data_IF_164051224311
#
_entry.id   IF_164051224311
#
_cell.length_a   1.000
_cell.length_b   1.000
_cell.length_c   1.000
_cell.angle_alpha   90.00
_cell.angle_beta   90.00
_cell.angle_gamma   90.00
#
_symmetry.space_group_name_H-M   'P 1'
#
loop_
_entity.id
_entity.type
_entity.pdbx_description
1 polymer ?
#
# COMPACT_ATOMS: atom_id res chain seq x y z
N UNK A 1 3.91 -18.63 -20.55
CA UNK A 1 3.87 -17.39 -20.72
C UNK A 1 4.26 -16.99 -22.21
N UNK A 2 5.95 -17.58 -22.69
CA UNK A 2 6.46 -17.38 -23.70
C UNK A 2 5.65 -17.51 -25.01
N UNK A 3 4.85 -18.74 -24.73
CA UNK A 3 3.96 -19.20 -26.16
C UNK A 3 2.93 -18.50 -25.71
N UNK A 4 2.18 -17.72 -25.14
CA UNK A 4 1.42 -16.70 -25.07
C UNK A 4 2.01 -15.62 -25.87
N UNK A 5 2.67 -15.45 -25.51
CA UNK A 5 3.59 -13.75 -26.24
C UNK A 5 3.77 -13.95 -27.50
N UNK A 6 4.06 -15.13 -27.95
CA UNK A 6 4.80 -15.69 -29.41
C UNK A 6 2.76 -15.78 -30.30
N UNK A 7 2.23 -16.64 -29.52
CA UNK A 7 0.67 -16.57 -30.53
C UNK A 7 0.36 -15.49 -30.67
N UNK A 8 0.13 -14.28 -29.92
CA UNK A 8 -0.29 -12.94 -29.64
C UNK A 8 0.27 -12.23 -30.78
N UNK A 9 2.04 -12.25 -31.22
CA UNK A 9 2.90 -11.51 -31.90
C UNK A 9 2.00 -12.14 -33.86
N UNK A 10 1.60 -12.92 -33.98
CA UNK A 10 1.14 -13.54 -35.51
C UNK A 10 -0.33 -12.49 -35.66
N UNK A 11 -1.06 -11.56 -34.80
CA UNK A 11 -1.82 -10.34 -34.47
C UNK A 11 -1.28 -8.89 -34.22
N UNK A 12 -0.38 -8.68 -34.21
CA UNK A 12 0.58 -7.68 -34.19
C UNK A 12 0.07 -6.63 -34.73
N UNK A 13 -0.25 -6.61 -35.86
CA UNK A 13 -1.05 -5.98 -37.06
C UNK A 13 -2.67 -5.62 -36.43
N UNK A 14 -3.38 -6.28 -36.03
CA UNK A 14 -4.74 -5.92 -35.26
C UNK A 14 -5.06 -4.75 -34.46
N UNK A 15 -6.09 -4.00 -35.15
CA UNK A 15 -6.26 -2.52 -34.43
C UNK A 15 -6.30 -3.02 -33.11
N UNK A 16 -6.23 -1.96 -32.16
CA UNK A 16 -6.92 -2.15 -30.93
C UNK A 16 -8.09 -1.77 -30.40
N UNK A 17 -8.47 -0.61 -31.65
CA UNK A 17 -9.93 -0.74 -31.69
C UNK A 17 -10.82 -1.63 -32.14
N UNK A 18 -10.38 -2.62 -32.57
CA UNK A 18 -10.82 -4.35 -33.26
C UNK A 18 -10.78 -4.63 -31.73
N UNK A 19 -9.60 -5.36 -30.97
CA UNK A 19 -9.36 -5.82 -29.84
C UNK A 19 -10.54 -5.46 -28.66
N UNK A 20 -10.84 -3.69 -28.64
CA UNK A 20 -11.38 -3.30 -27.90
C UNK A 20 -12.88 -3.69 -28.40
N UNK A 21 -13.77 -3.84 -29.42
CA UNK A 21 -14.94 -4.03 -30.02
C UNK A 21 -15.31 -5.25 -29.39
N UNK A 22 -14.00 -6.38 -29.25
CA UNK A 22 -14.47 -7.72 -29.40
C UNK A 22 -14.07 -8.09 -27.61
N UNK A 23 -13.66 -7.41 -27.17
CA UNK A 23 -13.43 -7.62 -25.60
C UNK A 23 -14.81 -7.70 -24.52
N UNK A 24 -15.35 -7.18 -25.17
CA UNK A 24 -16.81 -6.81 -23.91
C UNK A 24 -16.56 -5.96 -22.84
N UNK A 25 -15.39 -5.29 -22.61
CA UNK A 25 -15.11 -4.37 -22.08
C UNK A 25 -15.78 -2.74 -22.42
N UNK A 26 -16.49 -1.88 -21.85
CA UNK A 26 -17.03 -1.08 -22.33
C UNK A 26 -16.05 0.13 -22.42
N UNK A 27 -16.99 0.85 -23.56
CA UNK A 27 -16.29 1.66 -24.95
C UNK A 27 -15.01 2.48 -24.08
N UNK A 28 -15.72 3.06 -23.05
CA UNK A 28 -15.28 3.98 -22.34
C UNK A 28 -14.02 3.92 -21.35
N UNK A 29 -14.22 2.48 -20.92
CA UNK A 29 -13.19 1.85 -20.08
C UNK A 29 -11.95 1.46 -21.21
N UNK A 30 -10.49 1.71 -20.02
CA UNK A 30 -9.08 1.37 -21.28
C UNK A 30 -9.24 0.10 -20.89
N UNK A 31 -8.53 -1.06 -21.62
CA UNK A 31 -8.10 -2.34 -22.10
C UNK A 31 -7.05 -2.41 -20.85
N UNK A 32 -5.98 -0.96 -21.17
CA UNK A 32 -4.99 -1.76 -20.06
C UNK A 32 -4.59 -0.07 -19.37
N UNK A 33 -4.21 -0.11 -18.29
CA UNK A 33 -3.92 1.16 -17.19
C UNK A 33 -2.13 1.40 -17.59
N UNK A 34 -1.35 0.13 -18.19
CA UNK A 34 0.10 0.54 -18.09
C UNK A 34 0.66 -0.31 -19.42
N UNK A 35 1.31 0.40 -19.70
CA UNK A 35 2.43 -0.29 -21.00
C UNK A 35 3.93 -0.29 -20.56
N UNK A 36 4.61 -1.58 -20.96
CA UNK A 36 5.77 -2.03 -20.92
C UNK A 36 6.43 -1.99 -22.57
N UNK A 37 7.40 -1.37 -22.69
CA UNK A 37 7.95 -1.15 -23.77
C UNK A 37 9.80 -2.06 -23.88
N UNK A 38 9.73 -2.53 -24.80
CA UNK A 38 11.13 -3.09 -24.68
C UNK A 38 11.69 -2.89 -25.91
N UNK A 39 12.76 -1.82 -25.69
CA UNK A 39 13.61 -1.32 -26.92
C UNK A 39 14.92 -1.46 -26.92
N UNK A 40 14.95 -2.67 -28.14
CA UNK A 40 16.21 -3.25 -28.36
C UNK A 40 17.16 -2.32 -29.13
N UNK A 41 18.48 -1.52 -28.64
CA UNK A 41 19.11 -0.39 -29.45
C UNK A 41 19.96 -1.59 -30.04
N UNK A 42 20.51 -1.71 -31.30
CA UNK A 42 21.32 -2.19 -32.07
C UNK A 42 22.48 -1.40 -31.65
N UNK A 43 23.47 -2.08 -31.67
CA UNK A 43 25.23 -1.85 -31.19
C UNK A 43 25.20 -0.50 -30.80
N UNK A 44 26.13 0.49 -30.56
CA UNK A 44 26.71 1.73 -30.96
C UNK A 44 28.05 1.12 -31.77
N UNK A 45 27.83 1.80 -33.06
CA UNK A 45 28.67 1.54 -33.92
C UNK A 45 30.13 2.37 -33.17
N UNK A 46 30.74 1.34 -32.83
CA UNK A 46 32.24 1.76 -32.45
C UNK A 46 32.98 2.46 -33.42
N UNK A 47 32.80 4.35 -33.62
CA UNK A 47 33.81 4.79 -33.78
C UNK A 47 34.07 5.99 -32.63
N UNK A 48 35.24 6.21 -32.28
CA UNK A 48 35.65 7.73 -31.85
C UNK A 48 35.47 8.43 -31.04
N UNK A 49 35.69 8.63 -29.70
CA UNK A 49 36.13 9.84 -28.56
C UNK A 49 34.81 10.40 -28.38
N UNK A 50 34.66 10.70 -26.89
CA UNK A 50 33.95 11.51 -26.04
C UNK A 50 32.48 11.84 -26.02
N UNK A 51 31.71 11.25 -25.25
CA UNK A 51 30.88 12.44 -24.16
C UNK A 51 29.40 12.69 -24.88
N UNK A 52 28.71 11.86 -25.12
CA UNK A 52 27.17 11.95 -24.84
C UNK A 52 26.54 10.84 -26.30
N UNK A 53 24.86 10.78 -25.90
CA UNK A 53 24.51 9.78 -27.04
C UNK A 53 23.80 10.35 -27.61
N UNK A 54 24.65 11.29 -29.10
CA UNK A 54 24.21 11.88 -30.17
C UNK A 54 23.80 10.31 -31.26
N UNK A 55 22.75 10.01 -31.41
CA UNK A 55 22.07 9.32 -32.72
C UNK A 55 21.43 10.80 -33.57
N UNK A 56 21.64 11.75 -33.43
CA UNK A 56 21.84 12.79 -34.13
C UNK A 56 22.42 13.09 -35.23
N UNK A 57 21.81 13.99 -36.49
CA UNK A 57 22.81 13.98 -37.14
C UNK A 57 23.53 15.06 -36.87
N UNK A 58 25.05 14.80 -37.35
CA UNK A 58 26.41 15.78 -37.22
C UNK A 58 25.63 17.24 -36.81
N UNK A 59 26.33 17.84 -35.86
CA UNK A 59 25.70 18.99 -35.45
C UNK A 59 23.91 19.27 -34.66
N UNK A 60 23.34 18.49 -34.45
CA UNK A 60 22.20 18.37 -33.83
C UNK A 60 22.58 17.67 -32.52
N UNK A 61 22.34 18.32 -31.43
CA UNK A 61 22.46 18.20 -29.67
C UNK A 61 20.42 17.71 -29.66
N UNK A 62 20.23 16.32 -29.11
CA UNK A 62 18.99 16.11 -28.38
C UNK A 62 18.99 16.74 -27.13
N UNK A 63 17.91 18.13 -26.86
CA UNK A 63 18.06 18.78 -25.39
C UNK A 63 17.19 17.78 -24.30
N UNK A 64 15.66 17.26 -25.05
CA UNK A 64 14.85 16.51 -24.60
C UNK A 64 13.58 15.92 -25.09
N UNK A 65 13.44 14.49 -24.54
CA UNK A 65 12.57 13.71 -25.34
C UNK A 65 11.44 13.37 -24.53
N UNK A 66 9.58 13.74 -25.04
CA UNK A 66 9.07 14.15 -24.28
C UNK A 66 7.85 12.94 -24.70
N UNK A 67 7.90 11.55 -24.55
CA UNK A 67 6.79 10.67 -24.96
C UNK A 67 5.69 10.97 -24.24
N UNK A 68 4.56 11.46 -25.46
CA UNK A 68 3.14 11.23 -24.57
C UNK A 68 2.45 9.75 -24.87
N UNK A 69 2.09 9.57 -23.74
CA UNK A 69 1.48 8.40 -23.28
C UNK A 69 0.17 8.37 -23.01
N UNK A 70 -1.03 8.12 -23.44
CA UNK A 70 -2.41 7.75 -22.85
C UNK A 70 -2.68 7.11 -21.66
N UNK A 71 -1.66 6.24 -21.16
CA UNK A 71 -1.33 5.21 -19.92
C UNK A 71 -1.40 6.34 -18.31
N UNK A 72 -1.73 5.72 -17.71
CA UNK A 72 -1.41 6.18 -16.66
C UNK A 72 -0.06 5.65 -15.88
N UNK A 73 0.98 5.09 -16.32
CA UNK A 73 2.16 3.81 -16.22
C UNK A 73 2.46 3.84 -17.53
N UNK A 74 3.54 4.07 -17.66
CA UNK A 74 4.53 3.61 -18.51
C UNK A 74 5.80 3.23 -18.16
N UNK A 75 6.28 1.85 -18.69
CA UNK A 75 7.82 1.60 -18.68
C UNK A 75 8.77 1.36 -19.59
N UNK A 76 9.80 2.03 -20.64
CA UNK A 76 10.55 1.86 -21.14
C UNK A 76 11.69 1.14 -20.59
N UNK A 77 12.11 0.02 -21.19
CA UNK A 77 13.29 -0.98 -20.99
C UNK A 77 14.15 -0.44 -21.78
N UNK A 78 15.11 -0.18 -22.09
CA UNK A 78 16.16 0.00 -23.38
C UNK A 78 17.56 -0.94 -23.25
N UNK A 79 17.52 -1.93 -23.69
CA UNK A 79 18.45 -2.82 -23.82
C UNK A 79 19.39 -2.50 -25.00
N UNK A 80 21.00 -1.94 -24.57
CA UNK A 80 22.18 -1.54 -24.78
C UNK A 80 22.74 -2.57 -24.90
N UNK A 81 22.65 -3.83 -24.84
CA UNK A 81 23.48 -5.17 -24.78
C UNK A 81 24.64 -5.10 -24.02
N UNK A 82 24.89 -4.06 -23.42
CA UNK A 82 25.96 -4.95 -21.79
C UNK A 82 25.07 -4.04 -20.66
N UNK A 83 24.35 -2.79 -20.71
CA UNK A 83 22.98 -2.92 -20.04
C UNK A 83 22.02 -2.39 -20.20
N UNK A 84 20.99 -2.38 -19.26
CA UNK A 84 19.72 -1.82 -19.48
C UNK A 84 19.92 -0.43 -18.64
N UNK A 85 18.54 0.35 -19.75
CA UNK A 85 18.85 1.85 -19.31
C UNK A 85 16.45 1.49 -18.57
N UNK A 86 16.40 1.82 -17.79
CA UNK A 86 14.97 1.78 -16.86
C UNK A 86 14.46 3.53 -17.27
N UNK A 87 13.23 3.46 -18.06
CA UNK A 87 12.68 5.18 -17.78
C UNK A 87 11.07 4.62 -17.57
N UNK A 88 10.40 5.92 -16.73
CA UNK A 88 9.46 5.34 -16.63
C UNK A 88 8.43 6.74 -16.31
N UNK A 89 7.37 6.88 -17.00
CA UNK A 89 6.19 7.88 -16.93
C UNK A 89 5.11 7.68 -15.78
N UNK A 90 4.82 8.18 -15.08
CA UNK A 90 3.82 7.93 -14.08
C UNK A 90 2.44 9.12 -14.03
N UNK A 91 1.38 9.20 -14.17
CA UNK A 91 0.86 10.08 -13.74
C UNK A 91 0.54 10.15 -11.98
N UNK A 92 0.42 11.48 -11.76
CA UNK A 92 0.19 11.30 -10.08
C UNK A 92 -0.91 10.57 -9.50
N UNK A 93 -1.27 9.80 -8.48
CA UNK A 93 0.07 10.24 -7.70
C UNK A 93 0.98 8.96 -7.58
N UNK A 94 1.42 8.44 -8.61
CA UNK A 94 2.57 7.58 -9.21
C UNK A 94 3.53 8.50 -9.18
N UNK A 95 4.43 7.54 -8.28
CA UNK A 95 6.28 7.90 -8.75
C UNK A 95 7.09 7.18 -9.59
N UNK A 96 7.58 8.22 -10.83
CA UNK A 96 8.67 7.49 -11.62
C UNK A 96 9.81 6.78 -10.84
N UNK A 97 10.09 7.23 -10.61
CA UNK A 97 11.53 7.31 -10.00
C UNK A 97 11.25 5.61 -8.52
N UNK A 98 10.41 5.72 -7.69
CA UNK A 98 10.31 4.24 -6.82
C UNK A 98 10.11 3.45 -8.01
N UNK A 99 9.00 3.20 -8.97
CA UNK A 99 9.33 2.67 -10.04
C UNK A 99 9.89 2.14 -10.63
N UNK A 100 10.75 2.78 -11.20
CA UNK A 100 12.09 2.81 -11.87
C UNK A 100 12.73 1.71 -10.81
N UNK A 101 13.13 2.28 -9.27
CA UNK A 101 13.87 1.51 -8.29
C UNK A 101 13.55 -0.41 -8.13
N UNK A 102 11.87 0.44 -8.04
CA UNK A 102 11.61 -1.37 -7.47
C UNK A 102 11.63 -2.04 -8.94
N UNK A 103 11.44 -1.90 -9.86
CA UNK A 103 11.68 -2.39 -10.84
C UNK A 103 13.40 -3.08 -11.15
N UNK A 104 14.53 -2.09 -10.83
CA UNK A 104 16.08 -2.17 -10.62
C UNK A 104 15.97 -3.43 -9.84
N UNK A 105 15.37 -3.33 -8.25
CA UNK A 105 15.65 -4.40 -7.23
C UNK A 105 15.30 -5.68 -7.70
N UNK A 106 13.62 -5.62 -7.88
CA UNK A 106 13.13 -6.88 -8.78
C UNK A 106 14.23 -7.58 -10.07
N UNK A 107 14.82 -6.63 -11.19
CA UNK A 107 15.46 -7.68 -11.57
C UNK A 107 16.79 -8.00 -11.10
N UNK A 108 17.60 -7.04 -10.18
CA UNK A 108 19.00 -7.77 -9.90
C UNK A 108 18.61 -8.76 -8.99
N UNK A 109 17.63 -8.87 -8.01
CA UNK A 109 16.92 -10.21 -7.24
C UNK A 109 16.44 -11.49 -8.37
N UNK A 110 16.17 -11.07 -9.51
CA UNK A 110 15.76 -12.31 -10.06
C UNK A 110 17.13 -12.87 -10.90
N UNK A 111 17.73 -12.08 -11.33
CA UNK A 111 19.14 -12.44 -11.74
C UNK A 111 20.07 -13.27 -10.73
N UNK A 112 19.74 -12.39 -9.54
CA UNK A 112 20.78 -13.57 -8.07
C UNK A 112 19.79 -14.53 -8.46
N UNK A 113 18.52 -14.87 -8.24
CA UNK A 113 17.80 -16.35 -8.04
C UNK A 113 18.16 -17.44 -9.54
N UNK A 114 18.17 -16.80 -10.46
CA UNK A 114 18.63 -17.36 -11.76
C UNK A 114 19.94 -18.08 -11.48
N UNK A 115 20.98 -17.48 -11.05
CA UNK A 115 22.58 -17.39 -11.46
C UNK A 115 22.49 -18.84 -9.35
N UNK A 116 22.01 -18.27 -8.38
CA UNK A 116 22.05 -19.01 -7.12
C UNK A 116 21.30 -20.05 -6.73
N UNK A 117 20.04 -19.94 -7.09
CA UNK A 117 18.97 -21.09 -6.73
C UNK A 117 17.52 -20.66 -7.95
N UNK A 118 17.99 -21.11 -9.04
CA UNK A 118 17.20 -20.94 -9.73
C UNK A 118 15.69 -21.59 -9.62
N UNK A 119 15.22 -22.64 -8.74
CA UNK A 119 14.18 -22.92 -8.27
C UNK A 119 13.88 -22.09 -7.79
N UNK A 120 14.22 -21.20 -6.67
CA UNK A 120 13.37 -19.95 -5.84
C UNK A 120 12.23 -19.43 -6.58
N UNK A 121 10.89 -20.06 -5.66
CA UNK A 121 9.11 -19.35 -6.07
C UNK A 121 9.65 -17.77 -6.56
N UNK A 122 9.13 -17.66 -7.56
CA UNK A 122 8.84 -15.87 -8.08
C UNK A 122 8.33 -15.12 -6.81
N UNK A 123 7.37 -15.02 -6.21
CA UNK A 123 7.45 -14.76 -4.93
C UNK A 123 7.84 -14.01 -3.88
N UNK A 124 9.35 -15.06 -3.89
CA UNK A 124 9.95 -14.61 -2.99
C UNK A 124 11.09 -13.62 -3.89
N UNK A 125 11.52 -13.68 -4.66
CA UNK A 125 12.05 -12.22 -5.21
C UNK A 125 11.65 -11.06 -4.80
N UNK A 126 12.77 -10.28 -3.56
CA UNK A 126 12.49 -8.79 -3.59
C UNK A 126 12.23 -8.01 -4.67
N UNK A 127 11.40 -7.48 -4.54
CA UNK A 127 11.24 -6.32 -5.60
C UNK A 127 11.29 -4.55 -4.38
N UNK A 128 11.19 -4.60 -3.02
CA UNK A 128 11.51 -3.64 -2.07
C UNK A 128 12.66 -3.42 -1.95
N UNK A 129 14.00 -2.99 -2.24
CA UNK A 129 15.32 -2.54 -1.44
C UNK A 129 15.14 -3.30 0.11
N UNK A 130 16.22 -3.63 0.56
CA UNK A 130 16.44 -3.76 2.25
C UNK A 130 16.01 -2.59 2.57
N UNK A 131 16.84 -1.35 1.86
CA UNK A 131 16.78 -0.02 2.99
C UNK A 131 15.57 0.62 2.86
N UNK A 132 14.37 0.24 2.26
CA UNK A 132 13.20 0.80 2.08
C UNK A 132 12.35 -0.09 2.73
N UNK A 133 12.60 -2.20 2.68
CA UNK A 133 11.54 -2.52 3.66
C UNK A 133 12.22 -1.96 5.15
N UNK A 134 13.72 -1.82 5.20
CA UNK A 134 13.42 -1.22 6.96
C UNK A 134 13.01 -0.27 7.62
N UNK A 135 13.14 0.91 6.75
CA UNK A 135 11.91 1.88 6.76
C UNK A 135 10.49 1.87 7.42
N UNK A 136 10.26 0.90 5.86
CA UNK A 136 8.80 0.36 6.35
C UNK A 136 8.34 -0.34 7.82
N UNK A 137 9.29 -1.31 8.19
CA UNK A 137 8.97 -2.03 9.06
C UNK A 137 9.67 -1.50 10.18
N UNK A 138 10.59 -1.41 10.70
CA UNK A 138 11.06 -0.52 11.66
C UNK A 138 11.32 0.75 11.83
N UNK A 139 11.47 1.63 10.47
CA UNK A 139 11.67 2.91 11.18
C UNK A 139 10.07 3.94 11.14
N UNK A 140 9.07 3.32 10.78
CA UNK A 140 7.96 3.68 10.41
C UNK A 140 6.80 3.16 11.84
N UNK A 141 7.31 1.68 12.36
CA UNK A 141 6.55 1.07 13.30
C UNK A 141 7.79 1.54 14.80
N UNK A 142 8.26 2.17 15.08
CA UNK A 142 8.95 1.97 16.07
C UNK A 142 8.55 2.89 17.19
N UNK A 143 6.89 2.76 17.41
CA UNK A 143 6.59 3.03 18.38
C UNK A 143 6.41 2.39 19.56
N UNK A 144 6.65 2.87 20.81
CA UNK A 144 7.12 1.78 22.24
C UNK A 144 5.22 0.73 21.96
N UNK A 145 5.19 -0.05 22.15
CA UNK A 145 3.89 -0.75 22.09
C UNK A 145 3.61 -0.61 23.54
N UNK A 146 3.26 0.59 24.25
CA UNK A 146 3.05 0.30 25.77
C UNK A 146 1.90 -0.26 25.68
N UNK A 147 2.00 -1.59 26.23
CA UNK A 147 1.18 -2.60 26.49
C UNK A 147 0.54 -2.05 28.31
N UNK A 148 -0.56 -1.27 27.97
CA UNK A 148 -1.30 -0.89 28.91
C UNK A 148 -1.73 -2.51 29.22
N UNK A 149 -1.73 -3.07 30.20
CA UNK A 149 -1.93 -4.35 31.14
C UNK A 149 -3.31 -3.75 31.65
N UNK A 150 -4.44 -4.80 31.30
CA UNK A 150 -5.52 -4.56 31.80
C UNK A 150 -6.96 -4.23 30.58
N UNK A 151 -7.83 -4.63 30.81
CA UNK A 151 -9.23 -3.74 30.11
C UNK A 151 -9.83 -2.47 30.71
N UNK A 152 -10.56 -1.73 30.00
CA UNK A 152 -10.88 -0.26 30.22
C UNK A 152 -11.60 -0.31 31.65
N UNK A 153 -12.28 -1.41 32.11
CA UNK A 153 -12.93 -1.28 33.46
C UNK A 153 -12.04 -1.57 34.62
N UNK A 154 -10.93 -2.39 34.25
CA UNK A 154 -9.89 -2.82 35.24
C UNK A 154 -9.15 -1.22 35.84
N UNK A 155 -8.76 -0.60 34.59
CA UNK A 155 -7.96 0.64 35.00
C UNK A 155 -9.11 1.89 35.59
N UNK A 156 -10.14 1.52 34.86
CA UNK A 156 -11.33 2.29 35.64
C UNK A 156 -11.48 1.88 36.99
N UNK A 157 -11.48 0.69 37.51
CA UNK A 157 -11.13 0.65 39.16
C UNK A 157 -10.31 0.42 39.75
N UNK A 158 -9.06 1.23 39.24
CA UNK A 158 -7.43 1.13 39.74
C UNK A 158 -8.16 2.37 40.65
N UNK A 159 -8.62 3.94 39.45
CA UNK A 159 -9.55 5.11 39.94
C UNK A 159 -10.25 5.13 41.09
N UNK A 160 -11.54 4.57 41.13
CA UNK A 160 -12.46 3.78 42.22
C UNK A 160 -11.94 3.99 43.48
N UNK A 161 -10.60 3.15 43.47
CA UNK A 161 -9.70 2.74 44.52
C UNK A 161 -9.39 3.78 44.76
N UNK A 162 -8.91 4.63 44.27
CA UNK A 162 -7.19 5.45 44.54
C UNK A 162 -8.13 7.04 44.73
N UNK A 163 -9.33 7.56 44.06
CA UNK A 163 -9.65 8.73 44.61
C UNK A 163 -11.80 8.38 43.94
N UNK A 164 -12.09 7.82 45.13
CA UNK A 164 -13.70 7.66 44.74
C UNK A 164 -14.64 8.92 44.75
N UNK A 165 -14.30 9.74 45.57
CA UNK A 165 -14.58 11.37 45.26
C UNK A 165 -14.42 11.97 44.16
N UNK A 166 -13.11 11.93 43.47
CA UNK A 166 -12.89 12.95 42.11
C UNK A 166 -14.37 12.55 41.05
N UNK A 167 -14.42 13.51 40.30
CA UNK A 167 -15.35 14.03 39.08
C UNK A 167 -14.80 12.67 38.26
N UNK A 168 -15.48 11.58 37.73
CA UNK A 168 -15.31 10.54 36.41
C UNK A 168 -15.71 11.68 35.24
N UNK A 169 -16.96 11.97 35.18
CA UNK A 169 -18.00 12.41 34.53
C UNK A 169 -18.77 13.55 34.12
N UNK A 170 -19.03 14.38 33.27
CA UNK A 170 -19.68 15.82 33.75
C UNK A 170 -20.12 15.80 32.08
N UNK A 171 -22.12 15.71 32.19
CA UNK A 171 -22.66 15.86 30.77
C UNK A 171 -23.88 17.10 31.32
N UNK A 172 -23.66 18.04 30.62
CA UNK A 172 -24.14 19.28 30.96
C UNK A 172 -24.13 19.71 32.54
N UNK A 173 -25.22 19.72 32.83
CA UNK A 173 -25.38 20.32 34.67
C UNK A 173 -25.29 18.95 35.53
N UNK A 174 -25.23 17.73 34.86
CA UNK A 174 -24.86 16.37 35.79
C UNK A 174 -23.70 16.11 35.50
N UNK A 175 -23.15 15.64 37.27
CA UNK A 175 -21.93 15.40 36.98
C UNK A 175 -21.60 14.11 38.09
N UNK A 176 -21.05 12.55 37.63
CA UNK A 176 -20.83 11.53 38.55
C UNK A 176 -19.19 11.44 39.23
N UNK A 177 -19.17 11.24 40.15
CA UNK A 177 -17.62 11.00 41.02
C UNK A 177 -16.77 9.61 40.14
N UNK A 178 -16.37 9.23 40.60
CA UNK A 178 -15.51 7.64 40.21
C UNK A 178 -16.35 6.72 40.92
N UNK A 179 -16.68 6.93 42.23
CA UNK A 179 -17.75 5.65 43.13
C UNK A 179 -19.25 5.88 42.77
N UNK A 180 -19.52 7.02 42.20
CA UNK A 180 -21.41 6.95 41.44
C UNK A 180 -21.20 6.62 40.37
N UNK A 181 -20.19 6.43 40.11
CA UNK A 181 -20.40 5.54 38.13
C UNK A 181 -20.07 4.48 38.23
N UNK A 182 -19.25 4.04 39.15
CA UNK A 182 -18.76 2.69 39.84
C UNK A 182 -19.68 1.72 39.97
N UNK A 183 -21.23 2.27 40.80
CA UNK A 183 -21.68 1.88 41.49
C UNK A 183 -22.48 1.52 40.51
N UNK A 184 -23.37 2.96 40.08
CA UNK A 184 -24.35 2.70 39.03
C UNK A 184 -24.12 1.65 37.75
N UNK A 185 -22.75 1.54 37.12
CA UNK A 185 -22.10 0.52 36.45
C UNK A 185 -22.41 -0.85 37.04
N UNK A 186 -21.86 -0.95 38.08
CA UNK A 186 -22.06 -2.41 38.60
C UNK A 186 -23.60 -2.81 39.08
N UNK A 187 -24.42 -2.25 39.37
CA UNK A 187 -25.69 -2.17 39.41
C UNK A 187 -26.50 -3.02 37.93
N UNK A 188 -26.26 -2.22 37.06
CA UNK A 188 -26.52 -2.50 35.49
C UNK A 188 -26.23 -3.41 34.82
N UNK A 189 -24.54 -3.54 35.14
CA UNK A 189 -23.51 -5.37 34.80
C UNK A 189 -24.27 -6.26 35.75
N UNK A 190 -25.22 -6.40 37.20
CA UNK A 190 -25.99 -7.38 37.86
C UNK A 190 -27.47 -7.71 37.19
N UNK A 191 -28.08 -6.83 36.64
CA UNK A 191 -29.12 -6.60 35.42
C UNK A 191 -28.78 -7.63 34.65
N UNK A 192 -28.08 -7.41 34.02
CA UNK A 192 -27.48 -7.87 32.75
C UNK A 192 -26.63 -9.20 32.92
N UNK A 193 -26.49 -9.32 33.69
CA UNK A 193 -26.12 -10.78 34.07
C UNK A 193 -27.17 -11.51 34.35
N UNK A 194 -27.93 -11.14 35.42
CA UNK A 194 -29.43 -11.65 35.32
C UNK A 194 -30.25 -12.09 34.59
N UNK A 195 -29.82 -11.30 33.15
CA UNK A 195 -30.64 -11.71 31.79
C UNK A 195 -29.61 -12.34 31.03
N UNK A 196 -28.54 -13.14 31.45
CA UNK A 196 -28.19 -13.78 30.60
C UNK A 196 -26.82 -13.44 29.38
N UNK A 197 -26.45 -11.91 29.97
CA UNK A 197 -25.38 -10.98 29.45
C UNK A 197 -24.16 -12.32 29.66
N UNK A 198 -23.66 -12.69 28.98
CA UNK A 198 -22.00 -12.95 29.83
C UNK A 198 -21.00 -12.46 28.50
N UNK A 199 -19.73 -13.15 28.90
CA UNK A 199 -18.59 -12.61 27.72
C UNK A 199 -18.80 -12.87 26.34
N UNK A 200 -18.22 -12.47 25.28
CA UNK A 200 -18.61 -12.50 24.00
C UNK A 200 -20.27 -11.75 23.57
N UNK A 201 -20.92 -11.40 24.74
CA UNK A 201 -22.49 -11.11 24.48
C UNK A 201 -22.47 -9.64 23.69
N UNK A 202 -23.49 -9.41 22.71
CA UNK A 202 -23.39 -7.90 22.44
C UNK A 202 -24.91 -7.90 22.59
N UNK A 203 -24.46 -6.64 23.19
CA UNK A 203 -25.56 -5.73 24.11
C UNK A 203 -25.44 -4.10 23.00
N UNK A 204 -26.91 -3.91 22.54
CA UNK A 204 -27.07 -2.74 21.66
C UNK A 204 -27.86 -2.18 22.95
N UNK A 205 -26.98 -0.71 22.49
CA UNK A 205 -26.80 1.06 23.56
C UNK A 205 -27.58 1.80 22.63
N UNK A 206 -28.64 2.09 22.39
CA UNK A 206 -28.63 3.22 22.06
C UNK A 206 -29.97 4.50 23.01
N UNK A 207 -28.63 5.54 23.35
CA UNK A 207 -29.18 6.61 24.10
C UNK A 207 -28.42 7.99 23.91
N UNK A 208 -28.50 8.56 24.38
CA UNK A 208 -28.07 10.06 23.79
C UNK A 208 -26.86 10.47 24.77
N UNK A 209 -26.38 11.09 24.59
CA UNK A 209 -25.05 11.85 25.06
C UNK A 209 -25.79 12.22 26.02
N UNK A 210 -25.53 11.41 27.36
CA UNK A 210 -25.88 11.76 28.77
C UNK A 210 -24.35 10.77 30.17
N UNK A 211 -24.47 11.37 30.99
CA UNK A 211 -23.91 10.35 32.23
C UNK A 211 -24.48 8.70 32.08
N UNK A 212 -25.80 8.30 31.22
CA UNK A 212 -26.22 7.44 31.43
C UNK A 212 -25.59 6.41 30.59
N UNK A 213 -25.14 7.13 29.23
CA UNK A 213 -24.20 6.27 28.04
C UNK A 213 -23.40 5.88 28.77
N UNK A 214 -22.17 6.84 29.22
CA UNK A 214 -21.14 6.17 29.94
C UNK A 214 -21.44 4.77 30.89
N UNK A 215 -22.21 5.01 31.84
CA UNK A 215 -22.84 3.91 32.77
C UNK A 215 -23.41 2.94 31.95
N UNK A 216 -23.94 2.41 30.76
CA UNK A 216 -24.39 1.71 29.86
C UNK A 216 -23.14 1.31 29.60
N UNK A 217 -21.33 2.04 29.34
CA UNK A 217 -20.77 1.32 28.66
C UNK A 217 -19.64 0.76 29.57
N UNK A 218 -20.05 0.87 30.80
CA UNK A 218 -18.90 0.17 31.94
C UNK A 218 -19.65 -0.77 32.46
N UNK A 219 -20.94 -0.75 32.60
CA UNK A 219 -21.93 -2.14 33.39
C UNK A 219 -22.28 -3.37 32.54
#
# INVERSE_FOLDING_TARGET
MQGQLAGLLVHEHAPLALAQKASGVPAAAPLFTSLLNYRHGGQPRRDGGGGGRNGGLAGVAMLSTEDRTNYPLSVSVDDLGTAFGLTADAVAPGDPELVCALLQNAAEGLVEALESAPETPLGEVAVVSPLVRERMVVEWNDAPVVGVVGSVVELFGEWVVRDPGAVAVVCGGESLSYGELDERAGLLAGVLAGRGVGAESVVGVLLERSVDLVVALLG
#
